data_IF_456167637228
#
_entry.id   IF_456167637228
#
_cell.length_a   1.000
_cell.length_b   1.000
_cell.length_c   1.000
_cell.angle_alpha   90.00
_cell.angle_beta   90.00
_cell.angle_gamma   90.00
#
_symmetry.space_group_name_H-M   'P 1'
#
loop_
_entity.id
_entity.type
_entity.pdbx_description
1 polymer ?
#
# COMPACT_ATOMS: atom_id res chain seq x y z
N UNK A 1 59.38 -18.50 -20.16
CA UNK A 1 57.96 -18.50 -19.63
C UNK A 1 57.19 -18.62 -20.11
N UNK A 2 56.32 -19.35 -20.46
CA UNK A 2 54.95 -19.03 -21.12
C UNK A 2 54.10 -18.05 -20.35
N UNK A 3 53.52 -16.97 -20.92
CA UNK A 3 52.67 -15.64 -20.77
C UNK A 3 51.42 -16.76 -20.06
N UNK A 4 50.92 -16.16 -18.65
CA UNK A 4 49.98 -17.08 -17.90
C UNK A 4 48.61 -16.81 -18.62
N UNK A 5 47.72 -17.64 -18.92
CA UNK A 5 46.93 -17.94 -19.93
C UNK A 5 46.08 -16.42 -19.48
N UNK A 6 45.69 -16.37 -18.19
CA UNK A 6 44.88 -15.07 -17.77
C UNK A 6 45.34 -13.75 -18.50
N UNK A 7 46.59 -13.76 -18.54
CA UNK A 7 47.00 -12.31 -19.40
C UNK A 7 46.97 -12.17 -20.55
N UNK A 8 47.40 -13.63 -21.43
CA UNK A 8 46.88 -13.46 -22.73
C UNK A 8 45.26 -13.24 -23.20
N UNK A 9 44.54 -13.96 -22.04
CA UNK A 9 43.18 -13.47 -22.51
C UNK A 9 42.93 -12.14 -22.27
N UNK A 10 43.61 -11.72 -21.37
CA UNK A 10 43.51 -9.88 -21.02
C UNK A 10 44.10 -9.43 -22.58
N UNK A 11 45.00 -9.40 -22.86
CA UNK A 11 45.80 -8.68 -23.99
C UNK A 11 45.13 -8.74 -25.01
N UNK A 12 44.32 -10.32 -25.49
CA UNK A 12 43.56 -10.39 -26.76
C UNK A 12 42.34 -9.79 -26.53
N UNK A 13 41.58 -9.71 -25.27
CA UNK A 13 40.34 -8.67 -25.10
C UNK A 13 41.02 -6.91 -25.27
N UNK A 14 42.15 -6.41 -24.45
CA UNK A 14 42.42 -5.67 -24.51
C UNK A 14 43.09 -4.93 -26.11
N UNK A 15 43.57 -5.08 -27.16
CA UNK A 15 43.57 -5.45 -28.43
C UNK A 15 42.14 -5.38 -29.53
N UNK A 16 41.06 -5.72 -28.72
CA UNK A 16 39.94 -6.14 -29.74
C UNK A 16 39.20 -7.11 -30.22
N UNK A 17 40.74 -8.03 -30.38
CA UNK A 17 40.27 -9.43 -30.45
C UNK A 17 39.37 -10.56 -29.83
N UNK A 18 38.26 -9.92 -29.46
CA UNK A 18 37.44 -10.59 -28.32
C UNK A 18 37.14 -11.93 -28.67
N UNK A 19 37.09 -12.43 -29.95
CA UNK A 19 36.82 -13.62 -30.42
C UNK A 19 37.54 -14.89 -30.23
N UNK A 20 39.14 -13.92 -30.08
CA UNK A 20 40.58 -14.45 -30.29
C UNK A 20 40.46 -14.87 -28.33
N UNK A 21 40.05 -14.03 -28.05
CA UNK A 21 39.98 -13.87 -26.25
C UNK A 21 39.17 -15.03 -25.92
N UNK A 22 37.97 -15.15 -26.35
CA UNK A 22 36.82 -15.99 -26.17
C UNK A 22 37.52 -17.23 -26.35
N UNK A 23 37.97 -18.02 -27.66
CA UNK A 23 38.37 -19.03 -28.01
C UNK A 23 39.86 -19.31 -27.06
N UNK A 24 40.54 -18.90 -27.05
CA UNK A 24 41.87 -19.00 -26.04
C UNK A 24 41.38 -19.63 -24.92
N UNK A 25 40.71 -18.12 -24.08
CA UNK A 25 40.49 -18.81 -22.94
C UNK A 25 39.34 -19.73 -22.62
N UNK A 26 38.90 -20.05 -23.06
CA UNK A 26 37.88 -21.60 -23.10
C UNK A 26 38.79 -22.85 -23.33
N UNK A 27 39.58 -23.17 -24.25
CA UNK A 27 40.16 -23.94 -24.50
C UNK A 27 41.37 -24.26 -22.81
N UNK A 28 41.71 -22.61 -22.97
CA UNK A 28 42.68 -23.16 -21.33
C UNK A 28 42.14 -23.69 -20.56
N UNK A 29 40.99 -22.95 -20.10
CA UNK A 29 39.97 -23.54 -18.69
C UNK A 29 39.51 -24.52 -18.98
N UNK A 30 39.64 -25.27 -20.33
CA UNK A 30 38.95 -27.05 -20.37
C UNK A 30 40.58 -27.73 -19.42
N UNK A 31 41.31 -27.19 -19.77
CA UNK A 31 42.79 -27.83 -19.24
C UNK A 31 42.92 -27.35 -17.80
N UNK A 32 42.42 -26.46 -17.40
CA UNK A 32 42.61 -25.56 -15.84
C UNK A 32 41.47 -24.82 -15.34
N UNK A 33 40.29 -25.96 -14.83
CA UNK A 33 39.06 -25.88 -14.62
C UNK A 33 39.15 -24.70 -13.48
N UNK A 34 40.02 -25.19 -12.48
CA UNK A 34 39.94 -24.25 -11.24
C UNK A 34 40.60 -22.81 -10.77
N UNK A 35 41.24 -22.32 -12.30
CA UNK A 35 41.54 -21.80 -12.56
C UNK A 35 41.17 -20.10 -12.22
N UNK A 36 41.35 -19.29 -10.78
CA UNK A 36 40.19 -18.43 -10.44
C UNK A 36 40.31 -17.04 -11.39
N UNK A 37 42.00 -17.08 -11.47
CA UNK A 37 42.16 -15.66 -12.37
C UNK A 37 41.40 -15.73 -13.67
N UNK A 38 42.03 -16.78 -14.63
CA UNK A 38 41.27 -17.25 -15.97
C UNK A 38 39.94 -16.69 -16.14
N UNK A 39 39.28 -17.54 -15.28
CA UNK A 39 37.64 -17.35 -15.01
C UNK A 39 37.05 -15.73 -14.90
N UNK A 40 38.42 -15.16 -14.04
CA UNK A 40 38.00 -13.82 -14.12
C UNK A 40 38.48 -13.49 -15.40
N UNK A 41 39.48 -13.64 -15.77
CA UNK A 41 39.75 -12.96 -17.30
C UNK A 41 38.58 -13.20 -18.28
N UNK A 42 38.02 -14.19 -18.26
CA UNK A 42 36.74 -14.97 -19.19
C UNK A 42 35.43 -14.12 -18.74
N UNK A 43 35.26 -13.80 -17.86
CA UNK A 43 34.16 -12.76 -17.15
C UNK A 43 34.18 -11.57 -18.10
N UNK A 44 35.19 -11.04 -18.10
CA UNK A 44 35.67 -9.66 -18.27
C UNK A 44 35.64 -9.97 -20.49
N UNK A 45 35.73 -10.73 -20.67
CA UNK A 45 35.50 -11.31 -22.21
C UNK A 45 33.59 -11.20 -22.42
N UNK A 46 33.27 -11.95 -21.57
CA UNK A 46 31.80 -12.03 -21.56
C UNK A 46 30.72 -10.57 -21.67
N UNK A 47 31.90 -9.77 -20.48
CA UNK A 47 31.18 -8.65 -20.12
C UNK A 47 31.29 -7.67 -21.20
N UNK A 48 32.37 -7.56 -22.15
CA UNK A 48 32.52 -7.18 -23.54
C UNK A 48 31.58 -7.63 -24.26
N UNK A 49 30.98 -8.86 -24.30
CA UNK A 49 30.29 -9.06 -25.53
C UNK A 49 28.94 -8.72 -24.96
N UNK A 50 28.66 -8.99 -23.74
CA UNK A 50 27.33 -8.13 -22.86
C UNK A 50 27.14 -6.88 -23.42
N UNK A 51 27.81 -5.90 -23.14
CA UNK A 51 27.90 -4.37 -23.73
C UNK A 51 27.21 -4.33 -24.90
N UNK A 52 27.88 -4.87 -25.80
CA UNK A 52 27.96 -4.80 -27.40
C UNK A 52 26.13 -5.30 -27.57
N UNK A 53 25.59 -6.62 -27.06
CA UNK A 53 24.42 -7.04 -27.12
C UNK A 53 23.57 -5.66 -26.28
N UNK A 54 23.84 -5.36 -25.81
CA UNK A 54 23.39 -3.95 -24.85
C UNK A 54 22.47 -2.88 -25.26
N UNK A 55 24.04 -2.70 -26.57
CA UNK A 55 23.83 -1.38 -27.24
C UNK A 55 22.05 -1.07 -27.93
N UNK A 56 22.11 -1.94 -28.94
CA UNK A 56 20.57 -2.04 -29.44
C UNK A 56 19.30 -1.77 -28.52
N UNK A 57 19.19 -2.63 -27.40
CA UNK A 57 18.81 -2.64 -26.21
C UNK A 57 18.50 -1.50 -25.58
N UNK A 58 19.36 -0.62 -25.23
CA UNK A 58 19.59 0.28 -24.29
C UNK A 58 19.40 1.79 -25.46
N UNK A 59 19.59 2.02 -26.71
CA UNK A 59 19.43 2.80 -27.81
C UNK A 59 17.88 2.50 -27.84
N UNK A 60 17.03 1.65 -28.12
CA UNK A 60 15.81 1.51 -28.28
C UNK A 60 15.00 2.14 -26.79
N UNK A 61 15.49 1.71 -26.09
CA UNK A 61 15.31 2.07 -24.36
C UNK A 61 15.32 3.23 -24.40
N UNK A 62 16.30 4.46 -24.56
CA UNK A 62 16.11 5.57 -24.39
C UNK A 62 15.00 6.61 -24.91
N UNK A 63 14.41 6.06 -25.76
CA UNK A 63 13.01 6.37 -26.66
C UNK A 63 12.07 6.26 -26.05
N UNK A 64 11.74 4.95 -25.72
CA UNK A 64 10.56 4.41 -25.21
C UNK A 64 10.39 4.28 -23.63
N UNK A 65 11.47 4.17 -22.83
CA UNK A 65 11.49 3.62 -21.78
C UNK A 65 11.09 2.10 -21.01
N UNK A 66 11.28 1.35 -22.30
CA UNK A 66 10.97 -0.11 -22.49
C UNK A 66 12.42 -1.16 -22.39
N UNK A 67 12.46 -1.29 -21.17
CA UNK A 67 13.59 -1.97 -21.52
C UNK A 67 13.89 -3.35 -21.56
N UNK A 68 12.58 -3.97 -21.98
CA UNK A 68 12.33 -5.07 -22.53
C UNK A 68 13.11 -6.00 -23.77
N UNK A 69 13.51 -6.94 -23.90
CA UNK A 69 14.27 -7.71 -24.84
C UNK A 69 13.63 -8.17 -26.04
N UNK A 70 13.89 -8.03 -26.94
CA UNK A 70 13.38 -8.95 -28.19
C UNK A 70 13.46 -10.25 -27.76
N UNK A 71 13.00 -11.15 -28.45
CA UNK A 71 13.52 -12.84 -28.14
C UNK A 71 14.88 -13.08 -28.86
N UNK A 72 15.57 -12.59 -29.35
CA UNK A 72 16.86 -12.49 -30.21
C UNK A 72 17.78 -12.46 -29.46
N UNK A 73 17.58 -10.71 -28.68
CA UNK A 73 18.56 -10.14 -27.60
C UNK A 73 18.14 -10.93 -26.42
N UNK A 74 16.75 -11.53 -25.74
CA UNK A 74 16.66 -12.45 -24.59
C UNK A 74 17.86 -13.77 -24.91
N UNK A 75 18.15 -14.35 -25.82
CA UNK A 75 18.62 -15.63 -26.00
C UNK A 75 19.90 -15.13 -25.98
N UNK A 76 20.38 -14.28 -26.50
CA UNK A 76 21.83 -13.83 -26.83
C UNK A 76 22.57 -13.27 -25.66
N UNK A 77 21.79 -12.73 -24.60
CA UNK A 77 22.43 -12.44 -23.69
C UNK A 77 22.34 -13.30 -22.80
N UNK A 78 21.28 -14.03 -21.97
CA UNK A 78 20.89 -15.16 -21.15
C UNK A 78 22.00 -16.50 -21.75
N UNK A 79 22.23 -16.45 -22.60
CA UNK A 79 23.64 -17.58 -23.32
C UNK A 79 24.51 -17.00 -22.29
N UNK A 80 25.21 -15.72 -22.51
CA UNK A 80 26.41 -14.94 -21.92
C UNK A 80 26.30 -14.93 -20.36
N UNK A 81 25.23 -14.68 -19.85
CA UNK A 81 24.88 -14.43 -18.42
C UNK A 81 24.95 -15.96 -17.94
N UNK A 82 24.67 -17.63 -18.44
CA UNK A 82 24.65 -18.00 -18.07
C UNK A 82 25.76 -18.66 -18.19
N UNK A 83 27.25 -18.29 -19.29
CA UNK A 83 28.14 -19.02 -19.25
C UNK A 83 29.00 -18.30 -17.78
N UNK A 84 28.23 -16.59 -18.09
CA UNK A 84 29.15 -15.93 -16.45
C UNK A 84 29.00 -16.77 -15.38
N UNK A 85 27.90 -17.33 -14.92
CA UNK A 85 27.02 -17.86 -13.80
C UNK A 85 27.68 -19.22 -13.82
N UNK A 86 28.01 -19.96 -14.96
CA UNK A 86 28.95 -20.77 -15.08
C UNK A 86 30.83 -21.24 -14.37
N UNK A 87 31.34 -19.81 -14.65
CA UNK A 87 32.25 -19.42 -14.08
C UNK A 87 32.73 -19.56 -12.63
N UNK A 88 31.43 -19.47 -12.10
CA UNK A 88 31.42 -19.93 -10.66
C UNK A 88 32.64 -18.93 -9.71
N UNK A 89 32.67 -17.58 -10.04
CA UNK A 89 33.56 -16.70 -9.57
C UNK A 89 33.25 -16.26 -8.47
N UNK A 90 34.01 -16.11 -7.23
CA UNK A 90 33.97 -15.73 -6.41
C UNK A 90 33.49 -14.18 -6.02
N UNK A 91 32.37 -13.93 -5.04
CA UNK A 91 31.65 -12.66 -4.78
C UNK A 91 32.70 -11.77 -3.65
N UNK A 92 32.09 -10.41 -3.59
CA UNK A 92 33.14 -9.44 -3.35
C UNK A 92 34.55 -8.88 -4.53
N UNK A 93 34.30 -9.20 -5.73
CA UNK A 93 35.18 -8.67 -6.83
C UNK A 93 34.22 -7.45 -7.78
N UNK A 94 34.65 -7.24 -8.35
CA UNK A 94 33.83 -5.95 -9.19
C UNK A 94 33.14 -6.91 -10.37
N UNK A 95 33.02 -7.91 -10.21
CA UNK A 95 32.33 -8.60 -11.98
C UNK A 95 31.83 -8.41 -11.71
N UNK A 96 30.48 -9.40 -10.41
CA UNK A 96 29.24 -8.81 -10.38
C UNK A 96 28.38 -7.35 -9.91
N UNK A 97 29.13 -6.90 -9.28
CA UNK A 97 28.90 -5.30 -8.99
C UNK A 97 29.12 -4.95 -10.32
N UNK A 98 29.71 -4.82 -11.36
CA UNK A 98 29.53 -4.08 -12.74
C UNK A 98 28.72 -4.88 -13.74
N UNK A 99 28.04 -6.25 -13.41
CA UNK A 99 27.25 -6.70 -13.94
C UNK A 99 25.97 -6.17 -13.40
N UNK A 100 25.68 -5.77 -12.19
CA UNK A 100 24.60 -5.64 -11.81
C UNK A 100 24.28 -3.72 -11.93
N UNK A 101 25.16 -3.25 -12.52
CA UNK A 101 25.16 -1.85 -12.76
C UNK A 101 24.87 -2.18 -14.32
N UNK A 102 25.34 -2.87 -15.54
CA UNK A 102 24.88 -2.92 -16.73
C UNK A 102 23.38 -3.50 -16.79
N UNK A 103 22.93 -4.07 -15.92
CA UNK A 103 21.52 -4.71 -16.30
C UNK A 103 20.36 -3.82 -15.33
N UNK A 104 20.68 -2.67 -14.65
CA UNK A 104 20.19 -1.62 -13.45
C UNK A 104 18.82 -1.82 -13.98
N UNK A 105 18.77 -1.28 -14.95
CA UNK A 105 16.97 -1.18 -15.84
C UNK A 105 16.61 -2.30 -16.29
N UNK A 106 17.08 -3.37 -16.92
CA UNK A 106 16.48 -4.39 -17.58
C UNK A 106 16.79 -5.68 -16.71
N UNK A 107 17.40 -5.74 -15.25
CA UNK A 107 17.42 -6.81 -14.72
C UNK A 107 16.16 -8.00 -14.39
N UNK A 108 15.34 -7.47 -14.72
CA UNK A 108 13.75 -8.19 -14.39
C UNK A 108 13.38 -8.84 -15.16
N UNK A 109 14.46 -8.81 -16.54
CA UNK A 109 13.94 -9.47 -17.80
C UNK A 109 15.02 -11.19 -18.14
N UNK A 110 15.82 -10.96 -16.96
CA UNK A 110 16.96 -12.37 -17.17
C UNK A 110 16.49 -12.97 -16.32
N UNK A 111 16.47 -14.34 -16.42
CA UNK A 111 16.59 -15.26 -15.09
C UNK A 111 17.24 -15.57 -14.46
N UNK A 112 18.37 -15.90 -15.51
CA UNK A 112 19.69 -16.18 -14.95
C UNK A 112 20.44 -15.16 -13.65
N UNK A 113 20.07 -13.71 -13.94
CA UNK A 113 20.90 -12.53 -12.60
C UNK A 113 19.80 -12.82 -11.91
N UNK A 114 18.46 -12.94 -11.91
CA UNK A 114 17.51 -12.92 -10.85
C UNK A 114 17.82 -13.89 -10.29
N UNK A 115 18.67 -15.25 -10.45
CA UNK A 115 18.61 -16.42 -10.03
C UNK A 115 20.31 -16.29 -9.48
N UNK A 116 20.76 -15.37 -9.87
CA UNK A 116 22.21 -14.83 -8.78
C UNK A 116 22.12 -14.24 -7.96
N UNK A 117 21.23 -13.13 -8.13
CA UNK A 117 20.54 -12.21 -7.11
C UNK A 117 19.99 -12.79 -5.77
N UNK A 118 18.92 -13.42 -5.80
CA UNK A 118 18.89 -14.51 -4.99
C UNK A 118 19.71 -15.13 -4.28
N UNK A 119 20.81 -15.68 -4.89
CA UNK A 119 21.83 -17.12 -4.71
C UNK A 119 22.85 -16.48 -3.55
N UNK A 120 22.85 -15.44 -3.84
CA UNK A 120 23.96 -14.12 -3.10
C UNK A 120 23.70 -13.39 -2.18
N UNK A 121 22.30 -12.67 -2.39
CA UNK A 121 21.92 -11.45 -1.63
C UNK A 121 22.53 -10.91 -1.59
N UNK A 122 22.92 -10.07 -0.37
CA UNK A 122 23.45 -8.63 0.34
C UNK A 122 25.20 -9.11 0.09
N UNK A 123 25.38 -10.34 -0.33
CA UNK A 123 27.46 -10.24 -0.55
C UNK A 123 27.24 -10.00 -1.82
N UNK A 124 26.03 -9.08 -2.70
CA UNK A 124 26.81 -8.60 -3.61
C UNK A 124 27.14 -7.56 -3.87
N UNK A 125 26.74 -6.93 -2.75
CA UNK A 125 27.18 -4.93 -2.59
C UNK A 125 27.65 -4.86 -1.70
N UNK A 126 28.50 -3.90 -1.92
CA UNK A 126 29.76 -3.17 -1.17
C UNK A 126 28.59 -2.09 -0.47
N UNK A 127 29.74 -1.69 0.20
CA UNK A 127 29.02 -0.02 0.54
C UNK A 127 28.27 0.66 -0.07
N UNK A 128 29.41 1.27 -1.01
CA UNK A 128 28.83 1.86 -2.29
C UNK A 128 27.63 1.06 -3.01
N UNK A 129 27.19 0.32 -3.26
CA UNK A 129 26.51 -0.15 -3.61
C UNK A 129 25.11 -0.19 -2.93
N UNK A 130 25.33 0.22 -1.37
CA UNK A 130 24.13 0.00 -0.62
C UNK A 130 23.91 1.61 -0.65
N UNK A 131 24.50 2.87 -0.94
CA UNK A 131 24.30 4.19 -0.83
C UNK A 131 23.91 4.98 -2.28
N UNK A 132 22.76 5.80 -1.89
CA UNK A 132 21.86 6.47 -3.30
C UNK A 132 23.55 7.68 -3.57
N UNK A 133 23.03 7.54 -4.77
CA UNK A 133 24.19 9.12 -5.48
C UNK A 133 23.20 10.00 -5.71
N UNK A 134 23.71 10.66 -5.61
CA UNK A 134 23.60 12.52 -5.87
C UNK A 134 23.31 12.85 -7.30
N UNK A 135 23.27 12.72 -8.27
CA UNK A 135 23.43 13.21 -9.73
C UNK A 135 22.87 14.65 -10.04
N UNK A 136 22.93 15.49 -10.94
CA UNK A 136 22.47 16.91 -11.43
C UNK A 136 20.93 16.58 -11.43
N UNK A 137 20.16 15.63 -11.77
CA UNK A 137 18.75 15.63 -11.66
C UNK A 137 18.22 15.00 -10.49
N UNK A 138 18.68 14.94 -9.77
CA UNK A 138 18.59 14.23 -8.23
C UNK A 138 19.23 13.23 -7.66
N UNK A 139 18.63 12.97 -6.81
CA UNK A 139 18.93 11.51 -6.24
C UNK A 139 18.87 10.06 -6.81
N UNK A 140 19.81 9.06 -6.98
CA UNK A 140 19.58 7.99 -7.84
C UNK A 140 19.68 6.99 -6.65
N UNK A 141 18.97 6.31 -6.92
CA UNK A 141 18.47 4.95 -5.56
C UNK A 141 19.77 4.17 -5.72
N UNK A 142 20.39 3.46 -4.26
CA UNK A 142 21.43 2.22 -4.41
C UNK A 142 21.38 1.13 -5.92
N UNK A 143 22.33 0.85 -5.88
CA UNK A 143 22.33 -0.19 -6.80
C UNK A 143 21.34 -1.74 -6.04
N UNK A 144 21.70 -1.49 -4.84
CA UNK A 144 20.90 -2.81 -4.07
C UNK A 144 19.33 -2.43 -4.08
N UNK A 145 19.17 -1.49 -3.62
CA UNK A 145 17.58 -0.76 -3.27
C UNK A 145 17.65 -1.34 -5.32
N UNK A 146 17.73 -1.02 -6.38
CA UNK A 146 17.56 -0.26 -7.55
C UNK A 146 17.19 -2.21 -7.69
N UNK A 147 17.80 -3.16 -7.41
CA UNK A 147 18.05 -4.66 -8.06
C UNK A 147 17.01 -5.31 -7.02
N UNK A 148 16.92 -4.85 -5.51
CA UNK A 148 15.68 -5.73 -5.23
C UNK A 148 13.90 -5.20 -5.70
N UNK A 149 13.96 -3.91 -6.12
CA UNK A 149 12.67 -3.36 -7.10
C UNK A 149 12.46 -4.72 -8.22
N UNK A 150 14.36 -4.75 -8.92
CA UNK A 150 13.64 -5.36 -9.90
C UNK A 150 13.63 -7.23 -9.82
N UNK A 151 13.72 -7.24 -8.67
CA UNK A 151 13.59 -8.78 -8.40
C UNK A 151 12.14 -8.69 -7.90
N UNK A 152 11.72 -7.59 -7.36
CA UNK A 152 9.91 -8.00 -7.05
C UNK A 152 9.60 -8.04 -8.23
N UNK A 153 9.53 -6.72 -9.47
CA UNK A 153 9.05 -6.92 -10.49
C UNK A 153 9.53 -8.72 -11.26
N UNK A 154 10.28 -9.04 -11.33
CA UNK A 154 10.66 -10.47 -12.29
C UNK A 154 9.87 -11.19 -11.20
N UNK A 155 9.80 -11.37 -9.59
CA UNK A 155 8.61 -12.03 -9.18
C UNK A 155 7.13 -12.09 -9.14
N UNK A 156 6.56 -10.76 -9.97
CA UNK A 156 5.55 -10.58 -9.90
C UNK A 156 4.98 -10.77 -11.33
N UNK A 157 6.12 -10.68 -12.20
CA UNK A 157 5.40 -11.57 -13.70
C UNK A 157 6.10 -12.75 -14.25
N UNK A 158 6.91 -13.03 -13.44
CA UNK A 158 7.46 -14.43 -14.21
C UNK A 158 7.26 -15.56 -12.90
N UNK A 159 7.41 -15.34 -11.45
CA UNK A 159 7.61 -16.35 -10.39
C UNK A 159 7.40 -17.61 -10.56
N UNK A 160 5.68 -18.25 -11.19
CA UNK A 160 5.67 -19.06 -11.71
C UNK A 160 6.54 -19.94 -13.03
N UNK A 161 6.76 -19.51 -13.70
CA UNK A 161 8.12 -20.14 -14.99
C UNK A 161 9.51 -20.02 -14.34
N UNK A 162 9.80 -19.10 -13.81
CA UNK A 162 11.10 -19.05 -13.20
C UNK A 162 11.07 -19.52 -12.11
N UNK A 163 10.05 -20.54 -11.38
CA UNK A 163 9.65 -21.08 -9.91
C UNK A 163 11.03 -19.87 -8.51
N UNK A 164 10.94 -18.60 -8.69
CA UNK A 164 10.92 -18.10 -8.10
C UNK A 164 10.51 -17.90 -6.49
N UNK A 165 10.95 -18.41 -5.41
CA UNK A 165 10.63 -18.67 -4.18
C UNK A 165 10.06 -17.31 -3.01
N UNK A 166 9.00 -16.99 -3.28
CA UNK A 166 8.97 -15.46 -2.40
C UNK A 166 9.26 -15.40 -1.20
N UNK A 167 10.03 -16.49 -0.52
CA UNK A 167 10.07 -16.26 1.12
C UNK A 167 11.32 -15.90 0.91
N UNK A 168 12.20 -16.26 -0.41
CA UNK A 168 14.16 -15.87 -0.77
C UNK A 168 13.74 -14.38 -0.96
N UNK A 169 12.93 -14.09 -2.28
CA UNK A 169 12.56 -12.48 -2.60
C UNK A 169 12.54 -11.53 -1.25
N UNK A 170 11.53 -11.82 -0.65
CA UNK A 170 10.92 -11.23 0.99
C UNK A 170 12.82 -10.60 1.74
N UNK A 171 13.12 -11.99 2.02
CA UNK A 171 14.64 -12.05 2.87
C UNK A 171 15.34 -10.96 2.26
N UNK A 172 15.59 -10.58 0.83
CA UNK A 172 16.24 -9.54 0.28
C UNK A 172 15.42 -8.85 0.29
N UNK A 173 14.68 -8.73 -0.15
CA UNK A 173 13.54 -6.87 0.39
C UNK A 173 13.64 -6.38 1.66
N UNK A 174 13.86 -7.46 2.76
CA UNK A 174 14.15 -7.15 4.09
C UNK A 174 15.28 -6.55 4.66
N UNK A 175 16.40 -7.51 3.88
CA UNK A 175 17.78 -7.14 4.02
C UNK A 175 18.32 -5.44 3.51
N UNK A 176 17.93 -5.44 2.20
CA UNK A 176 17.67 -4.49 1.50
C UNK A 176 17.25 -3.40 2.42
N UNK A 177 16.42 -3.02 2.56
CA UNK A 177 15.75 -1.96 3.51
C UNK A 177 16.64 -1.78 4.73
N UNK A 178 17.15 -2.72 5.54
CA UNK A 178 17.68 -2.84 6.37
C UNK A 178 19.30 -2.06 6.19
N UNK A 179 19.99 -2.18 5.36
CA UNK A 179 20.90 -2.03 4.78
C UNK A 179 21.17 -1.09 4.14
N UNK A 180 20.42 -0.51 3.08
CA UNK A 180 20.40 0.44 2.01
C UNK A 180 20.66 1.58 2.56
N UNK A 181 20.83 2.04 2.39
CA UNK A 181 20.85 3.97 2.46
C UNK A 181 20.31 5.18 2.21
N UNK A 182 19.40 4.58 1.31
CA UNK A 182 18.02 5.11 0.77
C UNK A 182 17.12 5.72 1.62
N UNK A 183 16.31 7.24 1.74
CA UNK A 183 15.67 7.49 2.51
C UNK A 183 14.41 7.75 1.40
N UNK A 184 14.99 8.90 0.49
CA UNK A 184 13.57 9.06 -0.37
C UNK A 184 13.23 8.11 -1.52
N UNK A 185 13.89 6.97 -2.17
CA UNK A 185 13.14 5.82 -2.79
C UNK A 185 13.10 4.23 -2.22
N UNK A 186 12.75 4.50 -0.43
CA UNK A 186 13.25 3.39 0.06
C UNK A 186 11.22 3.04 -0.08
N UNK A 187 9.74 4.13 0.22
CA UNK A 187 9.10 4.20 -0.22
C UNK A 187 8.41 3.15 -1.42
N UNK A 188 9.38 3.07 -2.62
CA UNK A 188 9.23 2.28 -3.72
C UNK A 188 9.29 0.54 -3.37
N UNK A 189 10.52 0.57 -2.42
CA UNK A 189 10.48 -0.66 -2.06
C UNK A 189 9.17 -1.70 -1.49
N UNK A 190 8.82 -0.78 -0.44
CA UNK A 190 7.59 -0.69 0.51
C UNK A 190 6.05 -1.34 -0.64
N UNK A 191 6.47 -0.45 -1.71
CA UNK A 191 5.02 -0.44 -2.89
C UNK A 191 5.31 -1.78 -3.41
N UNK A 192 6.63 -2.29 -4.05
CA UNK A 192 7.01 -3.22 -4.56
C UNK A 192 6.72 -4.51 -3.78
N UNK A 193 7.17 -4.63 -2.64
CA UNK A 193 6.88 -5.40 -1.89
C UNK A 193 5.40 -5.71 -1.82
N UNK A 194 4.27 -4.54 -1.30
CA UNK A 194 3.19 -4.78 -1.01
C UNK A 194 2.44 -5.59 -2.20
N UNK A 195 2.63 -5.14 -3.83
CA UNK A 195 2.38 -5.56 -5.28
C UNK A 195 2.93 -7.18 -4.47
N UNK A 196 3.79 -8.08 -4.00
CA UNK A 196 4.10 -9.33 -4.27
C UNK A 196 3.08 -9.72 -3.10
N UNK A 197 2.91 -9.27 -1.85
CA UNK A 197 1.91 -9.90 -0.60
C UNK A 197 0.66 -9.89 -1.24
N UNK A 198 -0.04 -9.24 -1.96
CA UNK A 198 -1.49 -8.90 -2.45
C UNK A 198 -1.42 -9.86 -3.47
N UNK A 199 -0.18 -10.31 -4.27
CA UNK A 199 -0.59 -11.53 -5.14
C UNK A 199 -0.29 -12.82 -4.70
N UNK A 200 0.59 -12.94 -3.24
CA UNK A 200 0.75 -14.22 -2.41
C UNK A 200 -0.69 -14.35 -1.46
N UNK A 201 -1.73 -13.30 -1.32
CA UNK A 201 -2.71 -13.34 -0.72
C UNK A 201 -2.69 -12.43 0.77
N UNK A 202 -1.78 -12.06 1.01
CA UNK A 202 -1.02 -11.74 2.39
C UNK A 202 -1.48 -10.31 2.32
N UNK A 203 -3.01 -10.26 2.27
CA UNK A 203 -3.41 -8.75 2.44
C UNK A 203 -3.24 -7.57 3.49
N UNK A 204 -2.78 -8.00 4.54
CA UNK A 204 -2.87 -7.18 6.30
C UNK A 204 -1.26 -6.97 5.70
N UNK A 205 -0.55 -7.66 5.57
CA UNK A 205 1.15 -7.44 5.62
C UNK A 205 1.09 -6.56 4.54
N UNK A 206 0.22 -6.36 3.30
CA UNK A 206 0.48 -5.55 2.16
C UNK A 206 -0.42 -4.50 3.12
N UNK A 207 -1.48 -3.72 3.50
CA UNK A 207 -1.96 -2.71 4.13
C UNK A 207 -0.79 -2.06 4.72
N UNK A 208 -0.70 -2.52 5.75
CA UNK A 208 0.93 -2.37 6.90
C UNK A 208 1.74 -1.25 5.87
N UNK A 209 2.35 -1.90 4.67
CA UNK A 209 3.25 -1.15 3.72
C UNK A 209 2.50 -0.12 2.83
N UNK A 210 1.01 -0.02 2.62
CA UNK A 210 0.23 0.85 1.36
C UNK A 210 0.42 2.03 2.47
N UNK A 211 -0.47 1.64 3.62
CA UNK A 211 -0.92 2.84 4.79
C UNK A 211 -0.30 3.82 5.00
N UNK A 212 0.88 3.64 5.68
CA UNK A 212 1.73 4.94 5.36
C UNK A 212 2.00 5.49 4.15
N UNK A 213 2.26 4.97 2.93
CA UNK A 213 2.42 5.80 1.61
C UNK A 213 1.14 6.34 1.15
N UNK A 214 0.07 5.72 1.59
CA UNK A 214 -1.24 6.66 0.85
C UNK A 214 -1.40 8.20 2.12
N UNK A 215 -1.10 7.51 3.01
CA UNK A 215 -1.34 8.97 4.13
C UNK A 215 -0.47 10.25 3.34
N UNK A 216 0.88 9.83 3.14
CA UNK A 216 1.70 10.23 2.47
C UNK A 216 1.27 11.15 0.89
N UNK A 217 0.40 10.23 0.38
CA UNK A 217 0.54 10.57 -1.04
C UNK A 217 -1.05 10.76 -1.45
N UNK A 218 -1.77 11.21 -0.92
CA UNK A 218 -3.57 11.12 -1.12
C UNK A 218 -4.43 11.23 -2.01
N UNK A 219 -2.97 12.48 -2.88
CA UNK A 219 -3.00 13.11 -4.01
C UNK A 219 -3.23 12.34 -5.54
N UNK A 220 -2.11 10.98 -5.20
CA UNK A 220 -1.83 10.28 -6.07
C UNK A 220 -2.68 9.18 -6.20
N UNK A 221 -3.38 8.96 -7.75
CA UNK A 221 -4.23 8.13 -8.14
C UNK A 221 -3.40 6.52 -7.75
N UNK A 222 -2.49 6.39 -8.13
CA UNK A 222 -1.84 4.74 -7.70
C UNK A 222 -1.50 4.69 -6.97
N UNK A 223 -1.71 5.30 -5.28
CA UNK A 223 -1.35 5.14 -4.33
C UNK A 223 -2.76 4.30 -3.50
N UNK A 224 -3.80 5.12 -4.13
CA UNK A 224 -5.17 4.68 -3.75
C UNK A 224 -5.41 3.04 -4.89
N UNK A 225 -4.56 3.07 -5.75
CA UNK A 225 -4.85 1.89 -6.52
C UNK A 225 -4.42 0.75 -5.90
N UNK A 226 -3.19 1.18 -5.27
CA UNK A 226 -2.45 0.32 -4.37
C UNK A 226 -3.36 0.04 -2.91
N UNK A 227 -3.78 0.72 -2.45
CA UNK A 227 -4.72 -0.20 -1.14
C UNK A 227 -6.11 -0.84 -1.73
N UNK A 228 -6.63 -0.04 -3.16
CA UNK A 228 -7.56 -0.67 -3.81
C UNK A 228 -7.42 -2.41 -4.01
N UNK A 229 -6.03 -2.78 -4.46
CA UNK A 229 -5.94 -4.13 -4.68
C UNK A 229 -5.68 -5.19 -3.74
N UNK A 230 -5.21 -4.53 -2.35
CA UNK A 230 -5.37 -5.01 -0.93
C UNK A 230 -6.70 -5.53 -0.54
N UNK A 231 -7.66 -5.10 -1.20
CA UNK A 231 -9.37 -5.60 -0.87
C UNK A 231 -9.87 -6.15 -2.30
N UNK A 232 -9.01 -6.45 -3.05
CA UNK A 232 -9.56 -6.71 -4.45
C UNK A 232 -10.31 -8.29 -4.59
N UNK A 233 -9.72 -8.85 -3.33
CA UNK A 233 -10.23 -10.68 -3.28
C UNK A 233 -10.83 -10.73 -1.50
N UNK A 234 -11.02 -9.44 -0.87
CA UNK A 234 -11.72 -9.46 0.83
C UNK A 234 -12.85 -8.89 0.92
N UNK A 235 -12.84 -7.69 -0.01
CA UNK A 235 -14.30 -6.72 0.27
C UNK A 235 -13.85 -6.14 -1.28
N UNK A 236 -14.98 -6.57 -2.27
CA UNK A 236 -15.23 -5.76 -3.50
C UNK A 236 -15.87 -4.52 -3.34
N UNK A 237 -16.75 -4.35 -2.25
CA UNK A 237 -17.25 -2.44 -2.23
C UNK A 237 -16.07 -1.89 -1.55
N UNK A 238 -14.75 -2.11 -0.86
CA UNK A 238 -13.62 -1.54 -0.08
C UNK A 238 -13.17 -1.59 -1.78
N UNK A 239 -12.75 -2.20 -2.32
CA UNK A 239 -11.74 -2.21 -3.47
C UNK A 239 -12.36 -1.41 -4.42
N UNK A 240 -13.33 -1.34 -4.77
CA UNK A 240 -14.27 -0.42 -5.68
C UNK A 240 -14.28 1.10 -5.39
N UNK A 241 -14.82 1.18 -4.09
CA UNK A 241 -14.40 2.65 -2.83
C UNK A 241 -12.92 3.07 -3.38
N UNK A 242 -11.69 2.19 -3.31
CA UNK A 242 -10.43 3.06 -3.70
C UNK A 242 -10.23 2.91 -4.69
N UNK A 243 -10.58 2.43 -5.32
CA UNK A 243 -10.27 2.59 -7.17
C UNK A 243 -10.91 4.22 -7.51
N UNK A 244 -12.42 3.91 -6.94
CA UNK A 244 -12.89 5.00 -7.56
C UNK A 244 -12.43 6.58 -6.58
N UNK A 245 -11.63 6.17 -5.77
CA UNK A 245 -11.15 7.69 -4.96
C UNK A 245 -9.47 7.94 -6.19
N UNK A 246 -8.87 6.67 -6.04
CA UNK A 246 -7.48 7.21 -7.25
C UNK A 246 -8.01 7.78 -8.55
N UNK A 247 -9.41 7.33 -8.98
CA UNK A 247 -9.50 7.77 -10.31
C UNK A 247 -9.93 8.92 -10.23
N UNK A 248 -10.30 9.29 -8.95
CA UNK A 248 -10.83 10.67 -8.88
C UNK A 248 -9.98 11.52 -9.08
N UNK A 249 -8.58 10.94 -8.04
CA UNK A 249 -7.87 11.62 -7.47
C UNK A 249 -6.83 12.74 -9.10
N UNK A 250 -6.87 11.72 -9.64
CA UNK A 250 -6.06 12.26 -10.52
C UNK A 250 -6.24 13.11 -11.02
N UNK A 251 -4.69 14.16 -11.20
CA UNK A 251 -5.27 15.62 -12.18
C UNK A 251 -5.84 15.51 -13.54
N UNK A 252 -5.14 14.56 -13.94
CA UNK A 252 -4.58 13.93 -15.19
C UNK A 252 -5.39 12.34 -15.88
N UNK A 253 -6.50 12.09 -16.75
CA UNK A 253 -6.82 10.61 -17.18
C UNK A 253 -5.53 9.76 -17.37
N UNK A 254 -4.55 9.93 -17.88
CA UNK A 254 -3.77 9.46 -18.60
C UNK A 254 -3.18 8.49 -16.61
N UNK A 255 -2.71 9.23 -15.60
CA UNK A 255 -2.30 8.57 -14.45
C UNK A 255 -3.33 7.66 -13.99
N UNK A 256 -4.98 7.98 -14.59
CA UNK A 256 -5.52 6.73 -13.82
C UNK A 256 -6.37 5.61 -14.75
N UNK A 257 -5.05 5.88 -15.93
CA UNK A 257 -5.32 4.19 -16.78
C UNK A 257 -5.74 3.04 -16.42
N UNK A 258 -4.93 2.73 -15.71
CA UNK A 258 -4.79 1.22 -14.79
C UNK A 258 -5.44 0.99 -14.38
N UNK A 259 -6.09 2.43 -13.08
CA UNK A 259 -7.43 2.15 -12.29
C UNK A 259 -8.47 1.93 -12.48
N UNK A 260 -9.31 2.50 -14.42
CA UNK A 260 -10.28 2.82 -15.32
C UNK A 260 -10.35 1.04 -15.49
N UNK A 261 -8.81 0.75 -15.81
CA UNK A 261 -9.21 -0.68 -16.53
C UNK A 261 -8.99 -1.66 -14.85
N UNK A 262 -8.57 -1.33 -13.80
CA UNK A 262 -8.52 -2.50 -12.99
C UNK A 262 -10.14 -2.65 -11.89
N UNK A 263 -11.13 -1.12 -11.91
CA UNK A 263 -12.17 -1.47 -11.25
C UNK A 263 -12.97 -2.20 -12.03
N UNK A 264 -13.15 -2.40 -13.46
CA UNK A 264 -14.08 -2.76 -14.61
C UNK A 264 -14.45 -4.25 -14.11
N UNK A 265 -13.59 -5.28 -13.31
CA UNK A 265 -14.08 -6.82 -13.15
C UNK A 265 -14.87 -6.84 -11.86
N UNK A 266 -14.73 -5.50 -10.71
CA UNK A 266 -15.27 -5.35 -9.43
C UNK A 266 -16.81 -4.55 -9.72
N UNK A 267 -17.05 -3.77 -10.97
CA UNK A 267 -18.10 -3.22 -11.58
C UNK A 267 -18.89 -4.59 -11.78
N UNK A 268 -18.15 -4.90 -13.09
CA UNK A 268 -19.49 -6.06 -13.30
C UNK A 268 -19.77 -7.11 -12.21
N UNK A 269 -18.90 -7.82 -11.35
CA UNK A 269 -18.93 -8.55 -10.25
C UNK A 269 -20.18 -8.04 -9.60
N UNK A 270 -20.51 -6.35 -8.90
CA UNK A 270 -21.64 -5.72 -8.96
C UNK A 270 -22.87 -5.56 -9.50
N UNK A 271 -22.76 -5.72 -10.75
CA UNK A 271 -24.15 -5.72 -11.51
C UNK A 271 -23.79 -4.29 -12.19
N UNK A 272 -23.09 -3.52 -12.39
CA UNK A 272 -22.71 -2.05 -12.46
C UNK A 272 -21.99 -1.88 -14.20
N UNK A 273 -22.88 -2.59 -14.83
CA UNK A 273 -22.20 -2.80 -16.73
C UNK A 273 -22.38 -1.82 -17.12
N UNK A 274 -23.04 -0.78 -16.48
CA UNK A 274 -22.85 0.89 -17.40
C UNK A 274 -21.52 1.60 -16.88
N UNK A 275 -21.34 1.81 -15.26
CA UNK A 275 -20.27 2.48 -14.91
C UNK A 275 -18.43 1.70 -15.46
N UNK A 276 -18.96 0.30 -15.80
CA UNK A 276 -17.90 -0.27 -16.03
C UNK A 276 -17.81 -0.05 -17.69
N UNK A 277 -18.67 0.21 -18.32
CA UNK A 277 -18.58 0.48 -20.18
C UNK A 277 -18.09 1.66 -20.16
N UNK A 278 -18.51 2.39 -19.13
CA UNK A 278 -18.18 4.00 -19.26
C UNK A 278 -16.62 4.30 -18.58
N UNK A 279 -16.04 3.27 -17.36
CA UNK A 279 -14.81 3.49 -17.11
C UNK A 279 -13.48 2.72 -18.64
N UNK A 280 -14.06 1.19 -19.30
CA UNK A 280 -13.42 1.25 -20.38
C UNK A 280 -13.62 2.53 -21.79
N UNK A 281 -14.47 3.25 -22.02
CA UNK A 281 -14.71 4.03 -22.70
C UNK A 281 -13.75 5.59 -22.51
N UNK A 282 -13.58 5.83 -21.46
CA UNK A 282 -13.15 6.75 -20.99
C UNK A 282 -11.35 6.63 -21.11
N UNK A 283 -11.21 5.06 -20.96
CA UNK A 283 -9.84 4.65 -21.17
C UNK A 283 -9.46 4.99 -22.35
N UNK A 284 -10.20 4.11 -23.55
CA UNK A 284 -10.21 4.28 -24.73
C UNK A 284 -10.03 5.54 -25.45
N UNK A 285 -10.72 6.40 -25.29
CA UNK A 285 -11.12 8.12 -25.22
C UNK A 285 -9.34 8.74 -25.23
N UNK A 286 -9.11 8.22 -23.86
CA UNK A 286 -7.90 9.12 -23.43
C UNK A 286 -6.54 8.50 -24.38
N UNK A 287 -6.33 7.13 -24.91
CA UNK A 287 -5.64 6.67 -26.17
C UNK A 287 -5.94 6.93 -26.97
N UNK A 288 -7.14 7.48 -27.72
CA UNK A 288 -6.93 7.74 -29.38
C UNK A 288 -6.56 9.34 -28.82
N UNK A 289 -7.09 10.24 -28.02
CA UNK A 289 -6.62 11.64 -28.25
C UNK A 289 -4.71 12.28 -27.99
N UNK A 290 -4.50 10.73 -27.08
CA UNK A 290 -3.44 10.94 -27.21
C UNK A 290 -2.08 10.70 -28.60
N UNK A 291 -2.52 10.00 -29.47
CA UNK A 291 -2.51 9.17 -30.67
C UNK A 291 -1.48 7.93 -30.28
N UNK A 292 -2.23 7.04 -29.39
CA UNK A 292 -1.46 6.19 -28.86
C UNK A 292 -1.86 4.35 -29.00
N UNK A 293 -1.11 3.88 -29.95
CA UNK A 293 -2.17 2.66 -30.04
C UNK A 293 -2.52 1.77 -29.12
N UNK A 294 -2.99 1.33 -28.95
CA UNK A 294 -4.61 0.60 -28.15
C UNK A 294 -3.87 -1.02 -27.91
N UNK A 295 -3.62 -0.57 -26.19
CA UNK A 295 -3.21 -2.00 -25.64
C UNK A 295 -4.39 -3.00 -26.18
N UNK A 296 -3.88 -4.18 -26.44
CA UNK A 296 -4.62 -5.23 -26.68
C UNK A 296 -5.98 -5.73 -25.95
N UNK A 297 -5.64 -5.31 -24.62
CA UNK A 297 -6.50 -5.97 -23.25
C UNK A 297 -7.55 -4.97 -23.32
N UNK A 298 -7.01 -3.84 -23.89
CA UNK A 298 -8.34 -3.12 -23.85
C UNK A 298 -9.57 -3.53 -25.36
N UNK A 299 -8.68 -3.65 -25.97
CA UNK A 299 -9.59 -3.97 -27.42
C UNK A 299 -10.44 -5.23 -27.10
N UNK A 300 -9.61 -6.30 -26.16
CA UNK A 300 -9.99 -7.41 -26.15
C UNK A 300 -11.70 -7.20 -25.46
N UNK A 301 -11.37 -6.13 -24.17
CA UNK A 301 -12.46 -5.79 -23.15
C UNK A 301 -13.47 -5.07 -24.26
N UNK A 302 -13.26 -4.39 -24.68
CA UNK A 302 -14.61 -3.68 -26.15
C UNK A 302 -15.26 -4.45 -27.06
N UNK A 303 -14.77 -5.48 -27.54
CA UNK A 303 -15.37 -6.70 -28.02
C UNK A 303 -16.52 -7.37 -27.05
N UNK A 304 -16.18 -7.39 -25.95
CA UNK A 304 -17.01 -7.91 -24.70
C UNK A 304 -18.35 -7.86 -24.70
N UNK A 305 -20.02 -8.68 -24.79
CA UNK A 305 -21.36 -8.37 -25.00
C UNK A 305 -21.51 -7.39 -23.80
N UNK A 306 -21.23 -7.23 -22.52
CA UNK A 306 -21.84 -6.27 -21.82
C UNK A 306 -20.96 -4.47 -21.76
N UNK A 307 -20.08 -4.71 -22.90
CA UNK A 307 -19.69 -3.25 -23.17
C UNK A 307 -20.67 -2.72 -24.31
N UNK A 308 -20.94 -1.43 -23.78
CA UNK A 308 -22.14 -0.72 -24.24
C UNK A 308 -21.06 1.07 -24.99
N UNK A 309 -21.04 1.11 -25.88
CA UNK A 309 -20.07 2.20 -26.16
C UNK A 309 -20.97 3.78 -25.91
N UNK A 310 -22.43 3.23 -26.20
CA UNK A 310 -23.29 4.50 -26.56
C UNK A 310 -23.53 5.11 -24.90
N UNK A 311 -22.97 4.53 -23.64
CA UNK A 311 -23.03 5.45 -22.23
C UNK A 311 -22.50 6.65 -22.32
N UNK A 312 -23.24 7.38 -21.20
CA UNK A 312 -22.76 9.10 -20.62
C UNK A 312 -21.51 8.86 -20.27
N UNK A 313 -20.25 9.12 -20.66
CA UNK A 313 -19.15 9.09 -19.88
C UNK A 313 -19.35 9.94 -18.71
N UNK A 314 -20.11 10.93 -19.12
CA UNK A 314 -20.21 12.27 -18.11
C UNK A 314 -20.84 12.11 -16.71
N UNK A 315 -21.82 10.93 -16.65
CA UNK A 315 -22.17 9.94 -15.56
C UNK A 315 -21.06 9.67 -14.53
N UNK A 316 -20.23 8.79 -15.29
CA UNK A 316 -18.63 8.71 -14.24
C UNK A 316 -17.97 9.19 -13.11
N UNK A 317 -17.84 10.28 -13.34
CA UNK A 317 -17.40 11.36 -12.09
C UNK A 317 -18.55 11.50 -11.07
N UNK A 318 -19.65 11.82 -11.46
CA UNK A 318 -20.97 11.90 -10.44
C UNK A 318 -20.56 10.29 -9.36
N UNK A 319 -21.01 9.22 -10.42
CA UNK A 319 -20.71 7.92 -9.86
C UNK A 319 -19.55 7.70 -8.90
N UNK A 320 -18.82 8.30 -9.19
CA UNK A 320 -17.05 7.60 -8.48
C UNK A 320 -17.16 8.49 -7.24
N UNK A 321 -17.59 9.62 -7.36
CA UNK A 321 -17.38 10.66 -6.28
C UNK A 321 -18.58 9.77 -5.22
N UNK A 322 -19.26 9.49 -5.35
CA UNK A 322 -20.55 8.84 -4.88
C UNK A 322 -20.24 7.47 -3.90
N UNK A 323 -19.42 6.85 -4.16
CA UNK A 323 -19.08 5.37 -3.74
C UNK A 323 -17.31 5.71 -3.27
N UNK A 324 -16.98 6.41 -3.53
CA UNK A 324 -15.34 7.10 -2.77
C UNK A 324 -15.35 8.02 -1.77
N UNK A 325 -16.92 8.67 -1.14
CA UNK A 325 -16.80 10.14 -0.49
C UNK A 325 -16.65 9.94 1.33
N UNK A 326 -16.19 9.01 1.66
CA UNK A 326 -16.28 8.61 2.88
C UNK A 326 -14.30 7.74 2.70
N UNK A 327 -13.85 7.39 1.70
CA UNK A 327 -12.62 6.65 1.34
C UNK A 327 -11.43 7.38 2.36
N UNK A 328 -11.32 8.62 2.76
CA UNK A 328 -10.08 9.02 3.89
C UNK A 328 -10.90 8.64 5.05
N UNK A 329 -11.82 8.03 5.46
CA UNK A 329 -12.05 7.68 6.72
C UNK A 329 -10.67 6.17 7.28
N UNK A 330 -10.54 5.23 6.05
CA UNK A 330 -9.62 4.58 5.95
C UNK A 330 -8.13 4.66 5.77
N UNK A 331 -7.82 5.89 5.87
CA UNK A 331 -6.14 6.61 5.87
C UNK A 331 -5.61 5.34 6.90
N UNK A 332 -6.34 5.07 8.17
CA UNK A 332 -5.52 4.46 9.30
C UNK A 332 -5.50 2.76 9.34
N UNK A 333 -6.19 2.45 8.03
CA UNK A 333 -6.57 0.55 7.26
C UNK A 333 -8.20 0.87 7.81
N UNK A 334 -8.36 -1.06 7.94
CA UNK A 334 -9.98 -1.56 8.71
C UNK A 334 -9.96 -0.48 9.59
N UNK A 335 -11.38 -0.59 10.03
CA UNK A 335 -12.37 0.43 10.96
C UNK A 335 -13.25 -0.64 11.45
N UNK A 336 -13.81 -0.50 12.49
CA UNK A 336 -14.69 -1.30 13.70
C UNK A 336 -16.07 0.07 13.75
N UNK A 337 -17.09 -0.77 13.89
CA UNK A 337 -18.24 -0.36 13.85
C UNK A 337 -18.70 -0.23 15.00
N UNK A 338 -18.91 0.44 16.27
CA UNK A 338 -19.90 -0.09 17.58
C UNK A 338 -20.94 1.70 18.00
N UNK A 339 -21.46 1.29 18.38
CA UNK A 339 -22.81 2.08 18.47
C UNK A 339 -22.44 2.49 20.19
N UNK A 340 -22.54 3.48 20.84
CA UNK A 340 -21.93 4.34 21.68
C UNK A 340 -23.37 5.72 22.06
N UNK A 341 -23.19 5.76 23.57
CA UNK A 341 -24.13 7.44 24.34
C UNK A 341 -23.28 8.09 24.17
N UNK A 342 -23.61 9.58 23.88
CA UNK A 342 -23.25 10.68 24.29
C UNK A 342 -23.27 10.86 25.95
N UNK A 343 -22.25 11.29 26.12
CA UNK A 343 -22.20 10.90 27.75
C UNK A 343 -22.13 12.71 27.97
N UNK A 344 -21.55 13.42 26.80
CA UNK A 344 -21.55 15.04 27.29
C UNK A 344 -20.93 15.98 26.29
N UNK A 345 -21.04 16.78 25.90
CA UNK A 345 -21.09 17.76 25.00
C UNK A 345 -19.38 18.58 25.77
N UNK A 346 -18.45 18.72 24.99
CA UNK A 346 -17.19 19.41 25.17
C UNK A 346 -17.73 20.34 25.25
N UNK A 347 -17.36 21.29 26.40
CA UNK A 347 -17.19 22.79 27.12
C UNK A 347 -16.95 23.69 25.93
N UNK A 348 -15.84 23.51 25.02
CA UNK A 348 -15.47 24.29 23.79
C UNK A 348 -16.55 24.34 22.43
N UNK A 349 -17.80 22.78 22.28
CA UNK A 349 -18.18 22.89 21.11
C UNK A 349 -17.70 22.08 20.30
N UNK A 350 -16.29 21.84 20.10
CA UNK A 350 -15.51 21.50 19.13
C UNK A 350 -15.65 19.35 19.09
N UNK A 351 -15.76 19.27 19.96
CA UNK A 351 -16.21 17.44 20.21
C UNK A 351 -17.09 17.22 21.33
N UNK A 352 -17.26 15.71 21.29
CA UNK A 352 -18.35 15.15 22.23
C UNK A 352 -17.77 14.03 23.22
N UNK A 353 -17.98 13.52 24.53
CA UNK A 353 -17.66 12.27 24.81
C UNK A 353 -18.87 11.36 24.91
N UNK A 354 -18.14 10.20 24.38
CA UNK A 354 -18.99 9.19 24.46
C UNK A 354 -18.74 7.94 24.69
N UNK A 355 -19.70 7.20 25.25
CA UNK A 355 -19.63 5.93 26.46
C UNK A 355 -20.05 4.70 25.48
N UNK A 356 -18.61 3.58 25.33
CA UNK A 356 -19.08 2.50 24.65
C UNK A 356 -19.30 1.46 25.72
N UNK A 357 -18.58 1.49 26.85
CA UNK A 357 -19.04 0.53 27.60
C UNK A 357 -17.88 1.01 28.98
N UNK A 358 -17.73 0.33 29.89
CA UNK A 358 -17.14 0.79 31.47
C UNK A 358 -16.07 0.86 31.27
N UNK A 359 -15.75 -0.22 30.78
CA UNK A 359 -14.07 0.43 30.03
C UNK A 359 -13.61 1.01 28.93
N UNK A 360 -14.57 1.65 27.94
CA UNK A 360 -14.35 2.26 26.93
C UNK A 360 -14.85 3.71 26.59
N UNK A 361 -14.39 4.98 26.75
CA UNK A 361 -14.83 6.03 26.09
C UNK A 361 -14.14 6.51 25.28
N UNK A 362 -14.56 7.53 24.65
CA UNK A 362 -14.42 7.75 23.54
C UNK A 362 -15.01 9.28 23.04
N UNK A 363 -13.51 10.14 22.67
CA UNK A 363 -14.07 11.71 22.45
C UNK A 363 -14.02 11.49 20.70
N UNK A 364 -15.05 12.57 20.43
CA UNK A 364 -15.52 12.56 19.21
C UNK A 364 -15.52 14.06 18.57
N UNK A 365 -14.45 14.40 17.44
CA UNK A 365 -14.40 15.57 16.92
C UNK A 365 -15.75 16.08 16.39
N UNK A 366 -16.38 17.22 16.75
CA UNK A 366 -17.73 17.42 16.16
C UNK A 366 -17.85 17.77 14.36
N UNK A 367 -16.38 17.89 13.80
CA UNK A 367 -16.29 17.96 12.23
C UNK A 367 -16.47 16.20 11.82
N UNK A 368 -16.39 15.39 12.76
CA UNK A 368 -16.40 14.02 11.75
C UNK A 368 -17.99 13.30 12.15
N UNK A 369 -18.71 14.02 12.88
CA UNK A 369 -20.40 13.48 12.72
C UNK A 369 -21.16 14.25 12.05
N UNK A 370 -21.80 12.78 11.04
CA UNK A 370 -22.68 13.46 9.66
C UNK A 370 -23.92 13.25 10.27
N UNK A 371 -24.60 13.68 11.26
CA UNK A 371 -25.87 13.65 11.70
C UNK A 371 -26.37 15.35 11.31
N UNK A 372 -27.73 15.05 10.90
CA UNK A 372 -28.29 16.42 10.77
C UNK A 372 -28.69 17.42 11.78
N UNK A 373 -28.41 17.05 13.11
CA UNK A 373 -28.66 17.45 14.02
C UNK A 373 -27.57 17.77 15.12
N UNK A 374 -27.07 18.40 15.99
CA UNK A 374 -26.16 18.11 16.72
C UNK A 374 -26.23 17.49 17.89
N UNK A 375 -25.44 16.64 18.26
CA UNK A 375 -25.90 15.60 19.17
C UNK A 375 -25.86 15.83 20.50
N UNK A 376 -26.69 15.81 21.35
CA UNK A 376 -27.06 15.90 22.71
C UNK A 376 -26.37 14.33 23.71
N UNK A 377 -26.48 14.91 25.05
CA UNK A 377 -25.84 14.06 25.99
C UNK A 377 -27.51 13.02 26.35
N UNK A 378 -27.10 11.58 26.17
CA UNK A 378 -28.31 10.67 26.02
C UNK A 378 -28.87 10.45 24.65
N UNK A 379 -28.19 11.10 23.80
CA UNK A 379 -28.47 10.48 22.30
C UNK A 379 -27.33 9.26 21.47
N UNK A 380 -27.52 8.24 21.16
CA UNK A 380 -27.04 7.36 20.83
C UNK A 380 -26.58 7.57 18.81
N UNK A 381 -25.72 7.32 18.86
CA UNK A 381 -24.35 7.22 17.94
C UNK A 381 -23.47 5.94 17.70
N UNK A 382 -23.76 5.81 16.02
CA UNK A 382 -23.03 4.24 15.58
C UNK A 382 -21.32 5.63 15.08
N UNK A 383 -19.98 4.75 15.60
CA UNK A 383 -19.26 5.43 15.12
C UNK A 383 -18.34 4.67 14.38
N UNK A 384 -17.06 4.53 13.74
CA UNK A 384 -16.48 3.86 12.49
C UNK A 384 -14.96 4.76 14.11
N UNK A 385 -14.28 3.58 14.02
CA UNK A 385 -13.33 3.77 15.46
C UNK A 385 -12.20 2.94 14.43
N UNK A 386 -11.02 3.51 14.14
CA UNK A 386 -9.87 2.88 13.50
C UNK A 386 -8.74 2.73 14.62
N UNK A 387 -7.62 2.16 14.42
CA UNK A 387 -6.13 2.23 14.86
C UNK A 387 -5.40 2.47 14.65
N UNK A 388 -5.24 4.37 15.23
CA UNK A 388 -3.89 4.78 15.07
C UNK A 388 -2.89 4.58 16.05
N UNK A 389 -2.03 4.42 15.66
CA UNK A 389 -0.82 4.11 16.29
C UNK A 389 -0.90 3.65 17.77
N UNK A 390 -1.50 2.55 18.11
CA UNK A 390 -2.54 1.42 18.87
C UNK A 390 -3.55 1.67 19.66
N UNK A 391 -3.81 3.99 19.47
CA UNK A 391 -5.26 4.26 19.92
C UNK A 391 -6.21 4.12 19.25
N UNK A 392 -7.27 4.11 19.76
CA UNK A 392 -8.79 4.25 19.29
C UNK A 392 -9.13 5.29 18.92
N UNK A 393 -9.15 5.83 17.75
CA UNK A 393 -9.62 7.10 17.17
C UNK A 393 -11.18 6.78 16.52
N UNK A 394 -11.91 7.65 16.55
CA UNK A 394 -13.19 7.68 15.91
C UNK A 394 -13.27 8.75 14.88
N UNK A 395 -13.34 8.36 13.35
CA UNK A 395 -12.77 8.50 12.28
C UNK A 395 -14.09 9.25 11.33
N UNK A 396 -15.55 8.44 11.94
CA UNK A 396 -16.29 8.95 11.59
C UNK A 396 -18.00 8.64 12.80
N UNK A 397 -18.55 9.70 12.59
CA UNK A 397 -19.87 9.42 13.69
C UNK A 397 -21.32 9.75 12.89
N UNK A 398 -22.26 9.06 13.13
CA UNK A 398 -23.47 9.19 12.51
C UNK A 398 -24.35 8.88 13.49
N UNK A 399 -25.65 9.72 13.76
CA UNK A 399 -27.23 9.47 14.61
C UNK A 399 -27.38 7.41 14.35
N UNK A 400 -27.29 6.95 15.66
CA UNK A 400 -28.27 5.74 15.99
C UNK A 400 -29.18 5.49 16.47
N UNK A 401 -30.21 4.69 16.22
CA UNK A 401 -31.36 4.09 16.70
C UNK A 401 -30.89 3.80 18.46
N UNK A 402 -31.46 3.84 19.21
CA UNK A 402 -31.80 3.18 20.66
C UNK A 402 -31.15 1.95 20.91
N UNK A 403 -30.15 1.74 21.35
CA UNK A 403 -30.21 0.37 21.10
C UNK A 403 -29.66 -0.29 22.78
N UNK A 404 -29.27 -1.58 23.19
CA UNK A 404 -29.67 -2.00 24.65
C UNK A 404 -28.32 -2.68 24.82
N UNK A 405 -27.68 -1.43 25.99
CA UNK A 405 -26.44 -1.70 26.20
C UNK A 405 -25.94 -1.91 27.51
N UNK A 406 -25.24 -3.05 27.87
CA UNK A 406 -25.28 -3.73 29.06
C UNK A 406 -24.94 -2.88 30.69
N UNK A 407 -24.20 -1.76 30.19
CA UNK A 407 -23.56 -0.47 31.31
C UNK A 407 -24.17 0.30 30.87
N UNK A 408 -25.59 0.26 30.48
CA UNK A 408 -26.59 1.93 30.27
C UNK A 408 -28.02 1.50 31.07
N UNK A 409 -28.75 2.00 32.02
CA UNK A 409 -29.68 2.06 32.06
C UNK A 409 -30.39 3.28 32.37
N UNK A 410 -31.96 2.80 32.82
CA UNK A 410 -33.06 3.73 33.46
C UNK A 410 -32.91 3.63 34.42
N UNK A 411 -32.95 4.79 35.25
CA UNK A 411 -33.26 4.49 36.50
C UNK A 411 -34.61 5.84 37.37
N UNK A 412 -35.31 5.59 38.12
CA UNK A 412 -36.71 6.31 38.58
C UNK A 412 -36.56 6.52 39.73
N UNK A 413 -36.33 8.04 40.11
CA UNK A 413 -36.34 8.06 41.76
C UNK A 413 -36.30 9.42 42.21
N UNK A 414 -36.46 10.06 43.52
CA UNK A 414 -36.66 11.31 44.10
C UNK A 414 -35.25 11.97 43.74
N UNK A 415 -34.58 13.00 42.86
CA UNK A 415 -33.58 13.56 42.86
C UNK A 415 -32.96 14.28 44.38
N UNK A 416 -32.04 13.63 45.19
CA UNK A 416 -31.66 14.82 46.44
C UNK A 416 -29.92 15.01 45.99
N UNK A 417 -30.31 16.75 46.27
CA UNK A 417 -29.22 17.63 45.76
C UNK A 417 -28.45 17.99 47.34
N UNK A 418 -27.03 17.67 47.13
CA UNK A 418 -25.76 17.77 48.45
C UNK A 418 -25.71 19.41 48.16
N UNK A 419 -25.22 19.90 49.40
CA UNK A 419 -24.80 21.36 49.68
C UNK A 419 -23.59 21.65 48.31
N UNK A 420 -22.83 20.98 47.65
CA UNK A 420 -21.84 21.10 46.82
C UNK A 420 -22.35 21.07 45.51
N UNK A 421 -23.77 20.85 45.20
CA UNK A 421 -24.91 20.95 44.06
C UNK A 421 -24.55 19.97 43.41
N UNK A 422 -23.90 18.75 43.82
CA UNK A 422 -23.99 17.26 42.70
C UNK A 422 -25.31 16.71 43.87
N UNK A 423 -25.83 15.43 42.98
CA UNK A 423 -26.74 15.18 43.53
C UNK A 423 -27.22 13.63 43.39
N UNK A 424 -28.12 12.92 43.59
CA UNK A 424 -28.41 11.20 43.66
C UNK A 424 -29.67 11.00 43.11
N UNK A 425 -29.63 10.05 42.67
CA UNK A 425 -31.31 9.13 42.20
C UNK A 425 -30.93 8.27 42.74
N UNK A 426 -31.51 7.44 43.41
CA UNK A 426 -31.45 5.95 43.98
C UNK A 426 -29.43 5.96 44.36
N UNK A 427 -28.91 4.79 43.81
CA UNK A 427 -27.57 4.66 43.96
C UNK A 427 -26.58 5.34 42.88
N UNK A 428 -27.42 6.14 42.41
CA UNK A 428 -27.41 6.90 40.86
C UNK A 428 -26.32 8.60 41.10
N UNK A 429 -25.22 9.08 40.93
CA UNK A 429 -24.76 9.78 41.11
C UNK A 429 -25.14 10.67 40.24
N UNK A 430 -25.19 12.16 39.93
CA UNK A 430 -25.48 13.24 39.49
C UNK A 430 -25.18 14.20 39.66
N UNK A 431 -24.51 14.57 38.62
CA UNK A 431 -23.26 15.76 38.38
C UNK A 431 -24.57 16.93 38.57
N UNK A 432 -23.71 18.41 38.74
CA UNK A 432 -24.28 19.36 38.96
C UNK A 432 -25.02 19.99 37.16
N UNK A 433 -24.05 20.11 36.56
CA UNK A 433 -24.67 19.59 35.23
C UNK A 433 -25.60 19.46 34.73
N UNK A 434 -25.53 18.20 35.18
CA UNK A 434 -26.85 17.34 34.82
C UNK A 434 -28.12 17.74 35.40
N UNK A 435 -27.90 18.31 36.78
CA UNK A 435 -29.24 18.69 37.36
C UNK A 435 -29.88 19.89 36.83
N UNK A 436 -28.94 20.99 36.02
CA UNK A 436 -29.30 21.77 36.28
C UNK A 436 -30.00 23.25 36.65
N UNK A 437 -31.26 23.16 36.66
CA UNK A 437 -31.82 24.21 37.13
C UNK A 437 -33.19 23.17 37.84
N UNK A 438 -33.53 21.71 37.85
CA UNK A 438 -34.00 20.95 38.67
C UNK A 438 -33.97 21.29 39.91
N UNK A 439 -35.16 21.05 41.06
CA UNK A 439 -35.14 21.06 42.49
C UNK A 439 -35.27 20.36 42.93
N UNK A 440 -34.29 20.41 44.40
CA UNK A 440 -34.15 19.35 45.32
C UNK A 440 -35.69 18.78 45.42
N UNK A 441 -36.00 17.26 45.50
CA UNK A 441 -36.99 16.40 45.37
C UNK A 441 -37.67 16.46 44.40
N UNK A 442 -37.32 16.39 43.44
CA UNK A 442 -38.21 16.05 41.94
C UNK A 442 -37.93 14.86 41.63
N UNK A 443 -39.09 14.49 41.59
CA UNK A 443 -38.88 13.22 40.60
C UNK A 443 -38.67 13.13 39.50
N UNK A 444 -37.64 12.39 39.23
CA UNK A 444 -36.76 12.33 37.62
C UNK A 444 -36.59 11.09 37.26
N UNK A 445 -36.51 10.47 36.02
CA UNK A 445 -36.20 9.59 35.22
C UNK A 445 -34.53 9.55 34.28
N UNK A 446 -33.10 8.85 35.27
CA UNK A 446 -32.45 9.30 35.15
C UNK A 446 -31.91 8.02 34.09
N UNK A 447 -31.58 8.42 32.78
CA UNK A 447 -30.51 8.09 32.39
C UNK A 447 -29.16 7.93 32.02
N UNK A 448 -28.64 6.65 32.90
CA UNK A 448 -26.85 6.55 33.80
C UNK A 448 -26.54 5.34 32.81
N UNK A 449 -24.90 5.55 33.07
CA UNK A 449 -23.89 4.86 32.81
C UNK A 449 -23.10 4.37 33.91
N UNK A 450 -22.59 2.86 33.93
CA UNK A 450 -21.50 2.74 34.32
C UNK A 450 -19.34 3.04 34.18
N UNK A 451 -19.61 4.26 35.24
CA UNK A 451 -18.35 5.10 34.87
C UNK A 451 -17.34 4.48 35.95
N UNK A 452 -16.17 4.83 35.60
CA UNK A 452 -14.86 4.86 36.70
C UNK A 452 -15.23 6.25 37.47
N UNK A 453 -15.20 5.98 39.22
CA UNK A 453 -15.14 7.18 39.59
C UNK A 453 -14.10 6.77 40.43
N UNK A 454 -12.88 8.25 40.33
CA UNK A 454 -11.98 7.98 40.53
C UNK A 454 -12.02 8.84 42.34
N UNK A 455 -12.87 8.74 42.75
CA UNK A 455 -12.72 9.22 43.97
C UNK A 455 -13.16 8.05 44.98
N UNK A 456 -13.70 7.11 44.51
CA UNK A 456 -13.89 5.72 45.06
C UNK A 456 -12.88 4.35 44.34
N UNK A 457 -11.96 4.56 43.84
CA UNK A 457 -11.44 3.65 42.80
C UNK A 457 -12.24 2.64 42.28
N UNK A 458 -13.05 2.82 41.99
CA UNK A 458 -14.22 1.73 41.29
C UNK A 458 -15.39 2.24 40.23
N UNK A 459 -16.25 0.98 39.42
CA UNK A 459 -16.95 1.62 38.70
C UNK A 459 -18.66 1.63 39.32
N UNK A 460 -19.09 2.93 39.31
CA UNK A 460 -20.20 3.16 39.70
C UNK A 460 -21.55 3.69 38.99
N UNK A 461 -22.32 3.87 38.78
CA UNK A 461 -23.55 4.77 38.61
C UNK A 461 -23.50 6.07 38.19
N UNK A 462 -23.45 7.00 36.82
CA UNK A 462 -23.41 7.81 37.22
C UNK A 462 -24.65 8.74 35.72
N UNK A 463 -25.15 9.61 36.57
CA UNK A 463 -26.22 10.03 35.24
C UNK A 463 -25.61 10.72 34.45
N UNK A 464 -26.27 10.74 33.10
CA UNK A 464 -25.75 11.49 32.25
C UNK A 464 -27.20 12.39 31.61
N UNK A 465 -28.26 12.00 31.69
CA UNK A 465 -29.59 13.34 31.64
C UNK A 465 -30.48 12.63 33.09
N UNK A 466 -31.21 13.97 33.03
CA UNK A 466 -32.40 13.75 33.71
C UNK A 466 -33.80 13.84 32.67
N UNK A 467 -35.10 13.55 33.14
CA UNK A 467 -36.01 13.83 32.55
C UNK A 467 -37.60 13.90 33.94
N UNK A 468 -38.02 15.18 34.12
CA UNK A 468 -38.85 15.22 35.34
C UNK A 468 -39.78 14.55 34.96
N UNK A 469 -40.42 13.83 35.85
CA UNK A 469 -41.26 12.97 35.62
C UNK A 469 -42.80 13.83 36.00
N UNK A 470 -43.30 14.41 35.33
CA UNK A 470 -44.42 15.44 35.77
C UNK A 470 -45.87 14.16 35.88
N UNK A 471 -46.39 13.84 37.32
CA UNK A 471 -47.89 13.70 37.46
C UNK A 471 -48.55 14.06 36.95
N UNK A 472 -48.57 14.58 35.77
CA UNK A 472 -49.67 15.23 35.40
C UNK A 472 -50.81 14.21 34.31
N UNK A 473 -51.85 13.47 34.09
CA UNK A 473 -52.81 13.33 33.35
C UNK A 473 -53.36 11.60 34.00
N UNK A 474 -54.30 12.22 34.92
CA UNK A 474 -55.17 10.96 34.98
C UNK A 474 -56.35 12.24 34.07
#
# INVERSE_FOLDING_TARGET
>A
MNEPANRTVNNLRKSGDLQGAWEFGFQALQAAPQDTYLKGALFWVCYEFLKHQLENLNKRASSSNNYRPTDFEFEQIENLLQTIVNLDIATGGLEYKMLLVQFRKSLEWFPTLIHLVLRHQTVLFDDEAKTPFQAEKGEVPSLMLSTARQVASAWLRAREYWHLDLNQVMAFINQTREQASDTKHMMWLDYDQAKCLVVAGQYDQARELILPILRKKQKESWAWGALAATYSKQDQRLAMKFFARGIVSAHDVTFSLRLLQGIIPLLLANQQQAEASMCLKTAIAAYQAHGWKLKQELEQLSMQAWYDSGVDEKQLSPFLNSISHDALNYLHGPMEKVVAIVENIHKSGKGFQVFVNKSTSLSVRMGVHKGKQKPQAGDYVELSVASVDGNKEVVASSSSKQVDMADVSYVEGTLRIAPKGFGFVEDTFVPPFVIGNLKNETKVRALRIMSWDKSKARHNWKAIKLTELNFNEY
#
